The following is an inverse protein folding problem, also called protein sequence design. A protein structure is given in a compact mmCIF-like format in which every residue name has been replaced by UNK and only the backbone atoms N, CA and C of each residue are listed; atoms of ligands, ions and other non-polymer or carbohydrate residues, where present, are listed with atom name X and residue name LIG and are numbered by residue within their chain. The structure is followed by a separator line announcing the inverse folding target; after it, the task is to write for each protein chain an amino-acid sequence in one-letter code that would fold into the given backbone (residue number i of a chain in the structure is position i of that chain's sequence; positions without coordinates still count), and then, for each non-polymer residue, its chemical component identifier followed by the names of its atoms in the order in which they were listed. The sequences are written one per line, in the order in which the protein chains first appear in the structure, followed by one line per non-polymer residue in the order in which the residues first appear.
data_IF_105247187611
#
_entry.id   IF_105247187611
#
_cell.length_a   1.000
_cell.length_b   1.000
_cell.length_c   1.000
_cell.angle_alpha   90.00
_cell.angle_beta   90.00
_cell.angle_gamma   90.00
#
_symmetry.space_group_name_H-M   'P 1'
#
loop_
_entity.id
_entity.type
_entity.pdbx_description
1 polymer ?
#
# COMPACT_ATOMS: atom_id res chain seq x y z
N UNK A 1 17.77 -21.09 81.55
CA UNK A 1 16.84 -20.60 81.16
C UNK A 1 16.54 -20.53 79.23
N UNK A 2 16.49 -21.37 78.80
CA UNK A 2 15.81 -21.50 77.49
C UNK A 2 14.28 -20.55 77.13
N UNK A 3 14.15 -20.18 75.90
CA UNK A 3 14.11 -20.26 74.91
C UNK A 3 13.53 -19.36 74.28
N UNK A 4 14.52 -19.37 72.59
CA UNK A 4 14.45 -18.66 71.64
C UNK A 4 12.88 -18.57 71.01
N UNK A 5 12.23 -17.41 70.46
CA UNK A 5 11.11 -17.11 69.45
C UNK A 5 11.28 -16.86 67.98
N UNK A 6 11.47 -17.47 66.93
CA UNK A 6 11.47 -17.50 65.59
C UNK A 6 10.28 -17.36 65.20
N UNK A 7 10.05 -15.85 64.36
CA UNK A 7 8.82 -15.77 63.76
C UNK A 7 9.16 -15.59 62.41
N UNK A 8 8.29 -17.01 61.11
CA UNK A 8 8.84 -17.23 60.19
C UNK A 8 8.11 -16.41 59.21
N UNK A 9 8.79 -15.72 58.10
CA UNK A 9 8.11 -14.88 57.41
C UNK A 9 7.50 -15.92 56.24
N UNK A 10 6.81 -15.94 55.69
CA UNK A 10 5.87 -16.32 54.52
C UNK A 10 5.96 -15.26 53.54
N UNK A 11 7.14 -15.75 52.53
CA UNK A 11 7.31 -15.35 51.32
C UNK A 11 6.73 -15.90 50.35
N UNK A 12 5.10 -15.36 49.87
CA UNK A 12 4.37 -15.82 48.97
C UNK A 12 5.07 -15.39 47.58
N UNK A 13 5.52 -16.32 46.74
CA UNK A 13 5.80 -15.89 45.06
C UNK A 13 4.62 -15.86 44.65
N UNK A 14 4.62 -15.02 43.98
CA UNK A 14 3.56 -14.57 43.08
C UNK A 14 4.02 -14.89 41.75
N UNK A 15 4.40 -16.13 41.09
CA UNK A 15 4.54 -16.19 39.79
C UNK A 15 3.39 -15.77 38.66
N UNK A 16 3.65 -14.22 38.35
CA UNK A 16 3.15 -13.74 37.15
C UNK A 16 3.26 -14.82 35.82
N UNK A 17 2.61 -15.96 35.22
CA UNK A 17 2.85 -16.48 34.02
C UNK A 17 1.93 -14.76 33.08
N UNK A 18 3.41 -14.36 32.49
CA UNK A 18 2.68 -13.17 31.25
C UNK A 18 2.71 -14.72 29.82
N UNK A 19 1.68 -14.36 29.68
CA UNK A 19 1.59 -15.12 28.39
C UNK A 19 1.59 -13.58 27.34
N UNK A 20 2.46 -14.21 26.94
CA UNK A 20 2.80 -13.07 25.79
C UNK A 20 1.71 -13.88 24.65
N UNK A 21 0.49 -13.56 24.48
CA UNK A 21 -0.58 -13.70 23.41
C UNK A 21 0.50 -12.77 22.06
N UNK A 22 0.80 -13.90 21.44
CA UNK A 22 1.28 -13.11 20.10
C UNK A 22 0.13 -12.48 19.06
N UNK A 23 0.37 -11.59 19.29
CA UNK A 23 -1.11 -10.55 18.71
C UNK A 23 -0.91 -10.63 17.14
N UNK A 24 -1.81 -11.87 16.68
CA UNK A 24 -2.00 -11.82 15.18
C UNK A 24 -2.68 -10.73 14.75
N UNK A 25 -2.25 -9.69 13.75
CA UNK A 25 -2.82 -8.80 13.13
C UNK A 25 -4.35 -9.26 12.62
N UNK A 26 -5.35 -8.34 13.00
CA UNK A 26 -6.66 -8.86 12.04
C UNK A 26 -6.48 -9.44 10.57
N UNK A 27 -6.94 -10.12 10.03
CA UNK A 27 -7.23 -10.62 8.68
C UNK A 27 -7.89 -9.25 8.08
N UNK A 28 -7.00 -8.28 6.98
CA UNK A 28 -7.56 -6.83 5.96
C UNK A 28 -8.80 -6.67 5.97
N UNK A 29 -9.79 -6.34 5.96
CA UNK A 29 -10.69 -6.19 5.33
C UNK A 29 -10.54 -5.51 3.60
N UNK A 30 -12.29 -5.84 2.98
CA UNK A 30 -11.71 -5.07 0.82
C UNK A 30 -11.87 -3.51 1.59
N UNK A 31 -12.02 -3.40 3.08
CA UNK A 31 -12.43 -1.40 3.25
C UNK A 31 -11.03 -1.01 3.32
N UNK A 32 -9.86 -1.78 4.11
CA UNK A 32 -8.54 -1.84 4.24
C UNK A 32 -7.69 -1.76 3.00
N UNK A 33 -8.13 -2.83 2.15
CA UNK A 33 -7.18 -3.08 0.89
C UNK A 33 -7.14 -2.14 -0.29
N UNK A 34 -8.87 -0.88 -0.01
CA UNK A 34 -9.37 -0.07 -1.14
C UNK A 34 -8.51 1.17 -0.36
N UNK A 35 -8.48 0.97 1.09
CA UNK A 35 -7.90 2.21 1.67
C UNK A 35 -6.16 2.59 1.70
N UNK A 36 -5.28 1.09 1.15
CA UNK A 36 -4.18 0.97 1.09
C UNK A 36 -3.80 1.13 -0.38
N UNK A 37 -4.71 0.70 -1.41
CA UNK A 37 -4.38 1.18 -2.73
C UNK A 37 -5.14 2.60 -3.11
N UNK A 38 -5.46 3.24 -2.14
CA UNK A 38 -5.87 4.93 -2.51
C UNK A 38 -4.86 5.63 -1.60
N UNK A 39 -4.19 5.12 -1.17
CA UNK A 39 -2.66 5.71 -0.21
C UNK A 39 -1.52 5.89 -1.33
N UNK A 40 -1.55 4.65 -1.74
CA UNK A 40 -0.64 4.76 -3.38
C UNK A 40 -0.92 4.95 -3.91
N UNK A 41 -2.45 5.33 -4.47
CA UNK A 41 -2.56 6.54 -5.55
C UNK A 41 -2.13 8.01 -5.09
N UNK A 42 -2.30 7.99 -3.62
CA UNK A 42 -1.88 9.83 -3.11
C UNK A 42 -0.38 9.58 -3.37
N UNK A 43 0.37 8.49 -2.62
CA UNK A 43 1.96 8.60 -2.82
C UNK A 43 2.50 9.21 -4.22
N UNK A 44 1.71 8.21 -5.42
CA UNK A 44 1.91 8.63 -6.94
C UNK A 44 1.57 10.04 -7.36
N UNK A 45 0.47 10.61 -6.97
CA UNK A 45 0.24 11.52 -7.22
C UNK A 45 1.10 12.71 -6.57
N UNK A 46 1.51 12.75 -5.07
CA UNK A 46 2.45 13.51 -4.72
C UNK A 46 3.68 13.75 -5.32
N UNK A 47 4.30 12.58 -6.15
CA UNK A 47 5.78 12.68 -6.89
C UNK A 47 4.91 13.52 -7.92
N UNK A 48 3.99 13.35 -8.98
CA UNK A 48 3.58 13.72 -9.67
C UNK A 48 3.67 15.44 -9.83
N UNK A 49 3.18 16.03 -8.93
CA UNK A 49 2.95 17.12 -8.54
C UNK A 49 4.49 17.94 -8.44
N UNK A 50 5.24 17.04 -7.65
CA UNK A 50 6.45 17.60 -7.41
C UNK A 50 7.70 17.70 -8.92
N UNK A 51 7.19 16.65 -9.78
CA UNK A 51 8.13 16.39 -11.26
C UNK A 51 7.25 17.45 -11.65
N UNK A 52 5.56 18.31 -11.73
CA UNK A 52 5.10 19.06 -12.68
C UNK A 52 6.04 20.19 -11.98
N UNK A 53 6.32 20.81 -10.52
CA UNK A 53 6.70 21.64 -10.08
C UNK A 53 8.25 21.48 -10.71
N UNK A 54 9.04 20.73 -11.01
CA UNK A 54 9.70 20.89 -11.63
C UNK A 54 10.03 20.78 -12.73
N UNK A 55 8.78 20.96 -13.40
CA UNK A 55 8.61 21.20 -15.14
C UNK A 55 9.54 20.29 -16.09
N UNK A 56 9.22 19.04 -15.34
CA UNK A 56 9.73 17.52 -16.36
C UNK A 56 8.45 17.41 -17.51
N UNK A 57 8.50 17.17 -18.57
CA UNK A 57 7.84 16.75 -19.44
C UNK A 57 7.32 15.74 -20.05
N UNK A 58 6.34 14.78 -20.32
CA UNK A 58 5.96 13.95 -20.74
C UNK A 58 7.23 13.03 -21.88
N UNK A 59 7.98 13.63 -22.25
CA UNK A 59 8.65 13.20 -23.20
C UNK A 59 10.71 12.74 -22.17
N UNK A 60 10.53 13.69 -20.61
CA UNK A 60 11.37 13.31 -19.58
C UNK A 60 11.40 11.86 -19.87
N UNK A 61 12.22 11.18 -19.68
CA UNK A 61 12.63 9.61 -19.54
C UNK A 61 12.24 9.25 -18.24
N UNK A 62 12.33 10.06 -17.50
CA UNK A 62 11.78 9.25 -15.58
C UNK A 62 10.25 9.64 -15.78
N UNK A 63 9.07 10.46 -16.46
CA UNK A 63 7.60 10.76 -16.97
C UNK A 63 7.56 9.19 -17.38
N UNK A 64 8.19 9.16 -18.37
CA UNK A 64 8.10 7.46 -19.15
C UNK A 64 8.36 6.48 -18.27
N UNK A 65 8.85 6.57 -17.31
CA UNK A 65 9.16 5.52 -16.19
C UNK A 65 7.97 5.24 -15.26
N UNK A 66 7.62 6.36 -15.06
CA UNK A 66 6.32 6.61 -14.43
C UNK A 66 5.02 6.24 -15.07
N UNK A 67 4.81 6.25 -16.22
CA UNK A 67 4.22 5.46 -17.02
C UNK A 67 4.17 4.42 -17.40
N UNK A 68 4.80 4.12 -17.31
CA UNK A 68 5.36 2.17 -17.56
C UNK A 68 4.49 1.75 -16.27
N UNK A 69 4.95 2.30 -15.03
CA UNK A 69 4.80 1.48 -13.55
C UNK A 69 3.16 1.79 -13.42
N UNK A 70 2.82 3.14 -13.99
CA UNK A 70 1.27 3.04 -13.62
C UNK A 70 0.53 2.07 -14.52
N UNK A 71 1.16 1.84 -15.78
CA UNK A 71 0.28 0.50 -16.72
C UNK A 71 0.40 -0.48 -15.78
N UNK A 72 1.02 -0.73 -15.25
CA UNK A 72 1.19 -2.17 -14.32
C UNK A 72 -0.37 -1.92 -13.47
N UNK A 73 0.13 -1.34 -12.79
CA UNK A 73 -1.00 -1.06 -11.99
C UNK A 73 -2.78 -0.81 -12.22
N UNK A 74 -2.83 -0.24 -13.23
CA UNK A 74 -3.53 0.38 -13.70
C UNK A 74 -4.72 -1.33 -14.67
N UNK A 75 -3.78 -1.95 -15.08
CA UNK A 75 -3.99 -3.26 -15.21
C UNK A 75 -4.21 -4.29 -14.52
N UNK A 76 -3.78 -4.36 -13.15
CA UNK A 76 -4.17 -4.82 -11.71
C UNK A 76 -5.65 -4.35 -11.32
N UNK A 77 -5.69 -3.29 -12.02
CA UNK A 77 -7.05 -2.51 -11.38
C UNK A 77 -7.86 -3.21 -12.19
N UNK A 78 -7.92 -3.27 -13.51
CA UNK A 78 -8.87 -3.36 -14.50
C UNK A 78 -8.92 -5.08 -14.38
N UNK A 79 -7.87 -5.60 -14.39
CA UNK A 79 -8.28 -7.19 -13.97
C UNK A 79 -9.03 -7.50 -12.90
N UNK A 80 -8.80 -7.43 -11.77
CA UNK A 80 -9.72 -7.39 -10.56
C UNK A 80 -10.98 -6.61 -10.51
N UNK A 81 -11.09 -5.33 -11.42
CA UNK A 81 -12.57 -4.73 -11.79
C UNK A 81 -13.24 -6.24 -12.74
N UNK A 82 -12.43 -6.74 -13.65
CA UNK A 82 -13.39 -7.63 -14.83
C UNK A 82 -13.78 -8.78 -13.66
N UNK A 83 -12.81 -9.37 -12.74
CA UNK A 83 -13.30 -10.58 -11.65
C UNK A 83 -14.50 -10.20 -10.79
N UNK A 84 -14.49 -8.94 -10.64
CA UNK A 84 -15.75 -8.69 -9.79
C UNK A 84 -17.28 -8.07 -10.06
N UNK A 85 -16.88 -8.06 -11.42
CA UNK A 85 -17.95 -7.92 -12.34
C UNK A 85 -18.63 -8.88 -12.76
N UNK A 86 -17.54 -10.07 -13.29
CA UNK A 86 -17.97 -11.06 -14.40
C UNK A 86 -17.86 -12.66 -12.86
N UNK A 87 -17.60 -12.15 -11.78
CA UNK A 87 -17.63 -13.57 -10.42
C UNK A 87 -16.81 -14.81 -11.35
N UNK A 88 -15.55 -14.48 -11.70
CA UNK A 88 -15.06 -15.04 -12.53
C UNK A 88 -13.62 -15.24 -11.94
N UNK A 89 -12.88 -16.37 -12.24
CA UNK A 89 -11.35 -16.49 -11.81
C UNK A 89 -10.52 -15.12 -12.10
N UNK A 90 -9.89 -14.53 -11.88
CA UNK A 90 -9.19 -13.07 -12.23
C UNK A 90 -8.10 -13.79 -13.00
N UNK A 91 -7.16 -12.81 -13.97
CA UNK A 91 -5.99 -13.52 -14.25
C UNK A 91 -5.08 -13.81 -13.02
N UNK A 92 -4.12 -14.93 -13.14
CA UNK A 92 -3.83 -15.32 -11.97
C UNK A 92 -2.96 -14.70 -10.88
N UNK A 93 -3.35 -14.61 -9.68
CA UNK A 93 -2.63 -13.65 -8.53
C UNK A 93 -1.01 -13.66 -9.16
N UNK A 94 -0.30 -14.65 -8.99
CA UNK A 94 0.82 -14.73 -9.31
C UNK A 94 1.44 -13.53 -10.17
N UNK A 95 1.01 -13.72 -11.23
CA UNK A 95 0.80 -12.29 -12.51
C UNK A 95 0.29 -11.07 -11.85
N UNK A 96 -1.17 -10.90 -11.17
CA UNK A 96 -1.03 -9.42 -10.36
C UNK A 96 0.21 -8.93 -9.67
N UNK A 97 0.30 -9.95 -8.55
CA UNK A 97 1.53 -9.95 -7.84
C UNK A 97 2.74 -9.23 -8.49
N UNK A 98 3.33 -9.71 -9.69
CA UNK A 98 4.50 -9.46 -10.50
C UNK A 98 4.25 -7.80 -10.57
N UNK A 99 3.14 -7.42 -11.54
CA UNK A 99 2.37 -6.43 -11.75
C UNK A 99 2.54 -5.48 -11.06
N UNK A 100 1.89 -5.26 -10.09
CA UNK A 100 1.41 -4.65 -8.68
C UNK A 100 2.96 -4.17 -7.74
N UNK A 101 4.12 -5.11 -8.25
CA UNK A 101 5.24 -5.10 -7.32
C UNK A 101 5.84 -4.51 -8.49
N UNK A 102 6.02 -4.56 -9.65
CA UNK A 102 6.67 -3.73 -11.40
C UNK A 102 6.26 -2.33 -10.85
N UNK A 103 4.98 -1.95 -10.53
CA UNK A 103 4.06 -0.66 -10.59
C UNK A 103 4.48 0.34 -9.04
N UNK A 104 4.54 -0.55 -8.37
CA UNK A 104 4.80 0.49 -6.94
C UNK A 104 6.36 0.68 -7.14
N UNK A 105 6.75 -0.26 -7.06
CA UNK A 105 8.55 -0.28 -7.51
C UNK A 105 8.94 0.99 -8.40
N UNK A 106 8.86 0.92 -9.80
CA UNK A 106 8.26 1.62 -10.58
C UNK A 106 7.93 3.37 -9.97
N UNK A 107 7.01 3.50 -9.57
CA UNK A 107 6.42 4.72 -8.62
C UNK A 107 7.58 5.26 -7.46
N UNK A 108 7.85 4.44 -6.88
CA UNK A 108 9.16 4.69 -5.88
C UNK A 108 10.32 5.01 -6.38
N UNK A 109 11.10 4.34 -7.41
CA UNK A 109 12.24 4.98 -8.25
C UNK A 109 11.71 6.10 -8.53
N UNK A 110 10.68 6.55 -9.60
CA UNK A 110 10.35 7.94 -9.89
C UNK A 110 9.93 8.76 -9.16
N UNK A 111 9.63 8.50 -7.65
CA UNK A 111 9.57 9.72 -6.54
C UNK A 111 10.89 9.79 -6.02
N UNK A 112 11.62 8.80 -5.71
CA UNK A 112 13.38 9.10 -5.60
C UNK A 112 13.97 9.94 -6.39
N UNK A 113 13.65 9.80 -7.62
CA UNK A 113 14.40 10.79 -8.48
C UNK A 113 14.38 12.19 -8.76
N UNK A 114 12.49 11.92 -8.46
CA UNK A 114 12.07 13.57 -8.41
C UNK A 114 12.81 14.27 -7.06
N UNK A 115 12.59 13.61 -5.98
CA UNK A 115 13.54 13.70 -5.05
C UNK A 115 14.81 13.98 -4.62
N UNK A 116 15.46 13.76 -5.62
CA UNK A 116 16.94 13.80 -5.88
C UNK A 116 17.03 15.68 -6.87
N UNK A 117 16.45 15.79 -6.99
CA UNK A 117 16.20 17.08 -8.15
C UNK A 117 15.83 18.33 -7.14
N UNK A 118 14.55 18.36 -6.02
CA UNK A 118 14.31 18.81 -5.22
C UNK A 118 15.34 19.90 -4.60
N UNK A 119 14.74 21.34 -4.76
CA UNK A 119 15.57 21.92 -3.95
C UNK A 119 15.51 21.33 -2.16
N UNK A 120 17.22 21.93 -1.79
CA UNK A 120 16.93 21.75 -0.40
C UNK A 120 16.16 22.04 0.76
N UNK A 121 15.61 21.14 1.60
CA UNK A 121 14.73 21.89 2.35
C UNK A 121 15.01 22.30 3.41
N UNK A 122 14.53 24.02 3.77
CA UNK A 122 14.95 24.94 5.06
C UNK A 122 14.85 23.94 6.47
N UNK A 123 16.15 24.17 6.99
CA UNK A 123 16.09 23.97 8.67
C UNK A 123 14.78 24.40 9.33
N UNK A 124 14.13 23.22 10.17
CA UNK A 124 12.95 23.20 10.65
C UNK A 124 11.55 22.53 9.57
N UNK A 125 11.68 22.24 8.63
CA UNK A 125 10.29 22.26 7.65
C UNK A 125 10.59 20.72 7.23
N UNK A 126 9.65 19.77 7.02
CA UNK A 126 9.41 18.68 6.38
C UNK A 126 9.41 18.42 4.63
N UNK A 127 10.53 17.47 5.04
CA UNK A 127 10.45 16.76 3.35
C UNK A 127 9.09 16.31 2.53
N UNK A 128 8.32 17.18 1.84
CA UNK A 128 6.91 16.80 1.17
C UNK A 128 6.95 15.38 0.66
N UNK A 129 8.41 14.88 0.28
CA UNK A 129 8.40 13.11 0.08
C UNK A 129 8.77 12.30 1.05
N UNK A 130 8.98 12.35 2.13
CA UNK A 130 9.58 11.65 3.37
C UNK A 130 8.78 10.87 3.34
N UNK A 131 7.13 10.84 3.59
CA UNK A 131 6.22 10.24 4.10
C UNK A 131 6.06 9.11 2.59
N UNK A 132 6.38 9.55 1.40
CA UNK A 132 6.18 8.86 0.07
C UNK A 132 6.96 7.74 -0.24
N UNK A 133 8.28 8.01 0.55
CA UNK A 133 9.47 7.28 0.21
C UNK A 133 8.91 6.02 1.03
N UNK A 134 8.43 6.06 2.42
CA UNK A 134 8.00 5.16 3.35
C UNK A 134 7.35 3.96 2.36
N UNK A 135 6.69 3.88 1.80
CA UNK A 135 5.90 3.39 0.87
C UNK A 135 6.49 1.50 0.76
N UNK A 136 6.17 0.14 1.58
CA UNK A 136 6.69 -1.18 1.41
C UNK A 136 5.38 -1.66 0.47
N UNK A 137 6.06 -2.78 -0.24
CA UNK A 137 5.28 -3.16 -1.57
C UNK A 137 4.53 -4.65 -0.45
N UNK A 138 4.91 -5.15 0.55
CA UNK A 138 4.08 -5.68 1.42
C UNK A 138 2.74 -5.58 1.05
N UNK A 139 2.21 -4.38 1.80
CA UNK A 139 0.50 -4.06 2.20
C UNK A 139 -0.22 -3.82 0.89
N UNK A 140 0.81 -3.55 0.11
CA UNK A 140 0.04 -3.37 -1.03
C UNK A 140 -0.30 -4.89 -1.61
N UNK A 141 0.48 -5.38 -1.82
CA UNK A 141 0.55 -7.02 -2.18
C UNK A 141 -0.94 -7.80 -1.54
N UNK A 142 -0.86 -7.08 -0.17
CA UNK A 142 -1.83 -7.59 0.64
C UNK A 142 -2.85 -7.51 0.58
N UNK A 143 -3.38 -5.83 -0.19
CA UNK A 143 -4.36 -5.64 -0.42
C UNK A 143 -5.02 -6.37 -2.11
N UNK A 144 -3.70 -6.59 -2.52
CA UNK A 144 -4.42 -7.05 -3.88
C UNK A 144 -5.29 -8.47 -3.81
N UNK A 145 -4.57 -9.18 -3.03
CA UNK A 145 -4.78 -10.58 -2.39
C UNK A 145 -6.04 -10.73 -1.97
N UNK A 146 -6.26 -9.39 -1.40
CA UNK A 146 -7.50 -9.56 -0.52
C UNK A 146 -8.39 -9.53 -1.30
N UNK A 147 -8.55 -8.19 -2.32
CA UNK A 147 -9.40 -8.10 -3.29
C UNK A 147 -9.86 -9.11 -4.59
N UNK A 148 -8.24 -9.73 -4.79
CA UNK A 148 -8.44 -10.87 -6.05
C UNK A 148 -9.40 -12.03 -5.05
N UNK A 149 -9.31 -12.31 -4.05
CA UNK A 149 -10.40 -13.30 -3.20
C UNK A 149 -11.86 -13.30 -3.28
N UNK A 150 -12.34 -11.82 -3.67
CA UNK A 150 -13.35 -11.22 -3.34
C UNK A 150 -14.43 -11.07 -4.50
N UNK A 151 -13.91 -11.76 -5.80
CA UNK A 151 -14.36 -12.29 -6.97
C UNK A 151 -15.45 -13.52 -6.31
N UNK A 152 -15.13 -14.30 -5.51
CA UNK A 152 -15.82 -15.59 -5.35
C UNK A 152 -16.86 -15.17 -4.12
N UNK A 153 -17.46 -13.77 -3.80
CA UNK A 153 -18.10 -13.09 -2.60
C UNK A 153 -19.34 -13.01 -3.60
N UNK A 154 -20.60 -13.74 -3.39
CA UNK A 154 -21.75 -14.06 -3.92
C UNK A 154 -22.84 -12.93 -3.76
N UNK A 155 -22.86 -11.49 -3.07
CA UNK A 155 -23.30 -10.03 -3.07
C UNK A 155 -22.74 -9.58 -3.97
N UNK A 156 -23.66 -9.21 -4.95
CA UNK A 156 -23.25 -8.49 -6.51
C UNK A 156 -23.37 -6.91 -5.99
N UNK A 157 -24.56 -6.10 -5.08
CA UNK A 157 -24.13 -5.11 -4.43
C UNK A 157 -22.71 -4.65 -4.11
N UNK A 158 -22.63 -5.37 -2.84
CA UNK A 158 -20.75 -5.79 -2.49
C UNK A 158 -19.38 -5.34 -3.53
N UNK A 159 -19.94 -6.52 -4.31
CA UNK A 159 -18.96 -6.47 -5.48
C UNK A 159 -18.88 -5.49 -6.88
N UNK A 160 -19.87 -4.64 -6.89
CA UNK A 160 -19.84 -3.24 -7.83
C UNK A 160 -19.65 -2.29 -6.44
N UNK A 161 -20.18 -2.20 -5.38
CA UNK A 161 -19.48 -0.78 -5.02
C UNK A 161 -17.73 -1.45 -4.63
N UNK A 162 -17.38 -2.34 -4.14
CA UNK A 162 -15.89 -2.52 -4.27
C UNK A 162 -14.88 -2.34 -5.59
N UNK A 163 -15.71 -2.99 -7.06
CA UNK A 163 -15.13 -2.52 -8.08
C UNK A 163 -15.35 -1.23 -8.44
N UNK A 164 -16.35 -0.15 -7.79
CA UNK A 164 -16.29 1.07 -7.77
C UNK A 164 -15.43 1.65 -7.35
N UNK A 165 -15.10 1.48 -6.31
CA UNK A 165 -13.70 2.20 -4.91
C UNK A 165 -12.42 1.88 -5.62
N UNK A 166 -12.31 0.19 -6.27
CA UNK A 166 -11.35 -0.03 -6.81
C UNK A 166 -10.87 1.02 -8.40
N UNK A 167 -11.39 1.09 -8.80
CA UNK A 167 -11.25 2.19 -10.17
C UNK A 167 -11.18 3.24 -9.71
N UNK A 168 -11.90 3.69 -8.63
CA UNK A 168 -11.28 5.38 -7.93
C UNK A 168 -9.55 5.20 -7.17
N UNK A 169 -8.64 3.71 -7.11
CA UNK A 169 -7.26 3.76 -6.95
C UNK A 169 -6.28 4.32 -8.10
N UNK A 170 -7.21 4.19 -9.44
CA UNK A 170 -6.07 4.73 -10.72
C UNK A 170 -5.36 5.65 -10.22
N UNK A 171 -4.17 5.55 -10.85
CA UNK A 171 -2.69 6.42 -10.45
C UNK A 171 -3.03 7.64 -11.55
N UNK A 172 -2.79 9.18 -11.14
CA UNK A 172 -3.19 10.07 -11.81
C UNK A 172 -2.33 10.40 -13.44
N UNK A 173 -2.52 10.44 -14.26
CA UNK A 173 -1.67 10.96 -15.67
C UNK A 173 -0.57 12.05 -15.24
N UNK A 174 0.29 11.67 -15.89
CA UNK A 174 1.19 12.79 -16.14
C UNK A 174 0.48 14.09 -17.27
N UNK A 175 0.43 14.91 -17.05
CA UNK A 175 0.02 15.75 -18.07
C UNK A 175 0.75 16.01 -19.00
N UNK A 176 0.30 15.87 -20.40
CA UNK A 176 0.60 15.25 -22.03
C UNK A 176 1.63 13.80 -21.53
N UNK A 177 1.26 13.01 -21.32
CA UNK A 177 1.62 11.51 -21.43
C UNK A 177 0.60 10.91 -22.61
N UNK A 178 0.27 10.35 -23.47
CA UNK A 178 -0.53 9.47 -23.93
C UNK A 178 -1.45 8.53 -22.69
N UNK A 179 -2.65 8.48 -22.84
CA UNK A 179 -3.82 7.93 -21.96
C UNK A 179 -3.04 6.17 -22.22
N UNK A 180 -2.79 5.83 -21.05
CA UNK A 180 -3.07 4.07 -21.22
C UNK A 180 -3.84 3.63 -21.84
N UNK A 181 -4.30 2.72 -22.40
CA UNK A 181 -5.89 2.03 -22.92
C UNK A 181 -6.28 1.28 -21.91
#
# INVERSE_FOLDING_TARGET
MTLIRTAAGVVMAVFALSATALAQSPPITWSDAIARLAAERTRAATCVEQARALRLTASDPLVRGYGAAKAEVDGVIAGLAVALAESREPVALAELERRMTAGVEGRRHFCEQVATRLPPVPPGQRNPLSDVLGAVVKPVLEAVVKLWEMHRDDDRLRRETIRTQLEATRWPEFPGAPRSR
#
